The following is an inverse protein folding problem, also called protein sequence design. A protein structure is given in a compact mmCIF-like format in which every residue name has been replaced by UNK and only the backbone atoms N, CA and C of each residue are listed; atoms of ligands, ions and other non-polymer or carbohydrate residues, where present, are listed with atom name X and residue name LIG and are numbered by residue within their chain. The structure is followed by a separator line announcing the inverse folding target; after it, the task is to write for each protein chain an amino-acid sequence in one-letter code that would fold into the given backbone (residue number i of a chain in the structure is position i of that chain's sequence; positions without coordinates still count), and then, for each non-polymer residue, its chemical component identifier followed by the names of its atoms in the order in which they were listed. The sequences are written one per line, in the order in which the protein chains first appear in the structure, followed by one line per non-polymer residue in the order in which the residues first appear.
data_IF_964641447949
#
_entry.id   IF_964641447949
#
_cell.length_a   1.000
_cell.length_b   1.000
_cell.length_c   1.000
_cell.angle_alpha   90.00
_cell.angle_beta   90.00
_cell.angle_gamma   90.00
#
_symmetry.space_group_name_H-M   'P 1'
#
loop_
_entity.id
_entity.type
_entity.pdbx_description
1 polymer ?
#
# COMPACT_ATOMS: atom_id res chain seq x y z
N UNK A 1 18.12 2.43 -11.64
CA UNK A 1 18.09 3.99 -10.44
C UNK A 1 18.60 5.31 -11.78
N UNK A 2 18.01 6.11 -10.93
CA UNK A 2 18.57 7.70 -11.79
C UNK A 2 19.29 8.27 -11.45
N UNK A 3 20.39 8.69 -12.36
CA UNK A 3 21.62 9.59 -11.75
C UNK A 3 21.49 10.81 -10.75
N UNK A 4 21.94 11.38 -10.09
CA UNK A 4 21.62 12.48 -9.09
C UNK A 4 22.56 13.27 -9.08
N UNK A 5 22.91 14.46 -9.48
CA UNK A 5 23.28 15.76 -9.16
C UNK A 5 22.89 16.27 -7.53
N UNK A 6 24.85 16.36 -6.82
CA UNK A 6 24.98 16.70 -5.63
C UNK A 6 26.22 17.73 -5.30
N UNK A 7 26.28 18.20 -4.46
CA UNK A 7 27.73 19.16 -4.03
C UNK A 7 27.84 18.75 -3.06
N UNK A 8 29.54 18.66 -3.00
CA UNK A 8 30.24 18.33 -1.63
C UNK A 8 30.34 19.45 -0.94
N UNK A 9 29.25 19.74 0.01
CA UNK A 9 29.46 21.04 1.18
C UNK A 9 30.71 20.82 1.95
N UNK A 10 30.73 19.77 2.27
CA UNK A 10 32.11 19.78 3.25
C UNK A 10 33.14 18.51 3.32
N UNK A 11 33.53 18.75 3.69
CA UNK A 11 34.42 17.15 4.47
C UNK A 11 34.62 16.95 5.84
N UNK A 12 33.65 16.31 6.51
CA UNK A 12 34.20 15.48 7.89
C UNK A 12 35.11 14.77 7.83
N UNK A 13 35.39 14.46 9.41
CA UNK A 13 36.22 13.08 9.83
C UNK A 13 36.17 11.74 9.02
N UNK A 14 34.60 11.67 9.11
CA UNK A 14 34.05 10.22 8.30
C UNK A 14 33.10 10.20 7.68
N UNK A 15 32.59 11.29 6.55
CA UNK A 15 31.68 11.41 5.69
C UNK A 15 32.19 12.64 5.14
N UNK A 16 31.39 13.10 3.62
CA UNK A 16 31.12 14.21 3.40
C UNK A 16 29.89 14.41 3.95
N UNK A 17 29.42 15.76 3.93
CA UNK A 17 28.28 16.28 3.52
C UNK A 17 28.05 16.99 2.01
N UNK A 18 26.79 16.19 2.05
CA UNK A 18 26.46 16.51 0.52
C UNK A 18 25.14 17.51 0.77
N UNK A 19 25.09 18.07 -0.59
CA UNK A 19 23.72 18.44 -0.51
C UNK A 19 23.20 18.13 -1.74
N UNK A 20 21.75 17.68 -2.16
CA UNK A 20 21.30 16.35 -3.27
C UNK A 20 20.01 17.92 -3.86
N UNK A 21 20.13 18.07 -5.01
CA UNK A 21 19.54 18.77 -5.46
C UNK A 21 18.77 18.03 -6.49
N UNK A 22 17.46 17.71 -5.82
CA UNK A 22 16.10 17.58 -6.75
C UNK A 22 15.01 18.27 -7.18
N UNK A 23 14.35 18.21 -8.28
CA UNK A 23 13.12 19.62 -8.24
C UNK A 23 12.65 20.78 -7.37
N UNK A 24 13.92 21.61 -7.31
CA UNK A 24 14.36 22.43 -6.62
C UNK A 24 14.47 22.35 -5.56
N UNK A 25 14.35 21.45 -4.54
CA UNK A 25 14.18 21.16 -3.37
C UNK A 25 15.85 20.71 -3.31
N UNK A 26 16.56 20.95 -1.92
CA UNK A 26 17.66 21.04 -1.54
C UNK A 26 17.64 20.17 -0.25
N UNK A 27 18.47 18.96 -0.34
CA UNK A 27 18.22 17.86 0.88
C UNK A 27 19.70 17.80 1.54
N UNK A 28 19.86 18.18 2.94
CA UNK A 28 21.42 17.59 2.80
C UNK A 28 21.23 16.09 3.35
N UNK A 29 22.25 15.37 3.06
CA UNK A 29 22.88 14.54 3.57
C UNK A 29 24.74 13.76 3.42
N UNK A 30 24.60 12.87 4.45
CA UNK A 30 25.97 11.91 4.58
C UNK A 30 26.30 11.45 3.67
N UNK A 31 27.42 11.13 2.55
CA UNK A 31 28.47 10.26 1.67
C UNK A 31 29.61 9.64 2.51
N UNK A 32 29.78 8.44 2.12
CA UNK A 32 30.64 7.58 2.89
C UNK A 32 32.07 8.15 2.20
N UNK A 33 32.90 8.38 3.22
CA UNK A 33 34.39 8.57 2.46
C UNK A 33 34.65 6.98 2.33
N UNK A 34 35.11 6.85 0.75
CA UNK A 34 35.62 5.35 1.02
C UNK A 34 36.71 5.45 -0.99
N UNK A 35 37.33 4.65 -1.17
CA UNK A 35 38.22 4.67 -2.56
C UNK A 35 37.41 5.25 -3.60
N UNK A 36 36.13 5.46 -3.79
CA UNK A 36 35.42 6.05 -4.58
C UNK A 36 35.09 7.54 -5.03
N UNK A 37 35.46 8.03 -3.41
CA UNK A 37 35.17 9.16 -3.07
C UNK A 37 36.12 10.05 -2.38
N UNK A 38 37.06 9.46 -2.15
CA UNK A 38 38.42 9.77 -1.22
C UNK A 38 38.95 11.22 -1.67
N UNK A 39 38.94 11.50 -3.10
CA UNK A 39 39.20 12.63 -3.48
C UNK A 39 38.52 13.55 -4.39
N UNK A 40 36.97 13.21 -3.57
CA UNK A 40 36.17 14.21 -3.63
C UNK A 40 36.64 15.82 -3.04
N UNK A 41 36.18 16.96 -3.27
CA UNK A 41 36.60 18.12 -2.68
C UNK A 41 35.16 18.89 -2.47
N UNK A 42 35.58 19.73 -1.19
CA UNK A 42 33.93 20.74 -1.11
C UNK A 42 34.30 21.69 -1.98
N UNK A 43 32.80 21.77 -2.30
CA UNK A 43 32.56 23.10 -3.67
C UNK A 43 32.78 22.15 -5.16
N UNK A 44 33.02 20.86 -4.73
CA UNK A 44 32.50 19.46 -6.11
C UNK A 44 31.26 19.48 -6.40
N UNK A 45 30.77 19.42 -7.82
CA UNK A 45 29.57 19.22 -8.22
C UNK A 45 29.83 17.65 -9.00
N UNK A 46 29.30 16.75 -8.86
CA UNK A 46 28.78 15.33 -8.91
C UNK A 46 27.90 15.25 -9.32
N UNK A 47 27.40 14.20 -10.54
CA UNK A 47 26.43 12.94 -11.08
C UNK A 47 26.97 11.95 -10.87
N UNK A 48 25.96 11.47 -10.00
CA UNK A 48 26.27 9.82 -10.46
C UNK A 48 25.11 9.22 -9.19
N UNK A 49 25.40 7.82 -8.64
CA UNK A 49 24.28 7.19 -8.24
C UNK A 49 24.48 7.10 -6.79
N UNK A 50 23.36 7.38 -5.84
CA UNK A 50 23.78 7.37 -4.45
C UNK A 50 22.98 6.02 -3.68
N UNK A 51 23.38 5.09 -3.45
CA UNK A 51 22.83 4.42 -2.49
C UNK A 51 22.39 4.18 -0.83
N UNK A 52 21.22 4.80 -0.61
CA UNK A 52 20.97 4.80 0.44
C UNK A 52 21.20 3.75 1.75
N UNK A 53 22.78 4.02 3.15
CA UNK A 53 22.51 3.23 3.21
C UNK A 53 21.79 2.37 4.51
N UNK A 54 21.56 1.26 4.98
CA UNK A 54 20.90 0.25 5.79
C UNK A 54 21.36 0.83 7.12
N UNK A 55 20.33 1.80 7.81
CA UNK A 55 20.72 2.41 9.00
C UNK A 55 19.39 1.32 10.09
N UNK A 56 20.19 0.75 11.10
CA UNK A 56 19.65 0.06 12.42
C UNK A 56 18.56 1.09 12.74
N UNK A 57 17.04 0.27 12.90
CA UNK A 57 16.35 1.87 13.56
C UNK A 57 17.16 2.11 14.78
N UNK A 58 17.65 1.31 15.73
CA UNK A 58 18.25 1.11 17.02
C UNK A 58 19.25 2.36 17.15
N UNK A 59 19.98 2.18 16.30
CA UNK A 59 21.02 3.26 16.08
C UNK A 59 20.97 4.45 15.46
N UNK A 60 19.84 4.70 15.33
CA UNK A 60 19.12 5.94 14.31
C UNK A 60 19.30 6.97 15.49
N UNK A 61 19.89 8.13 15.36
CA UNK A 61 19.55 9.45 16.73
C UNK A 61 18.66 10.05 15.56
N UNK A 62 17.56 10.69 16.54
CA UNK A 62 16.82 11.97 16.01
C UNK A 62 17.46 12.98 15.59
N UNK A 63 17.63 13.03 13.90
CA UNK A 63 18.19 14.40 13.62
C UNK A 63 19.35 13.74 12.71
N UNK A 64 19.74 12.91 12.92
CA UNK A 64 20.44 12.55 12.24
C UNK A 64 20.14 12.33 10.44
N UNK A 65 20.90 12.94 9.63
CA UNK A 65 21.07 13.17 8.29
C UNK A 65 21.23 11.42 7.63
N UNK A 66 20.40 11.56 6.32
CA UNK A 66 20.40 9.91 5.81
C UNK A 66 21.97 10.00 5.38
N UNK A 67 22.30 8.33 5.40
CA UNK A 67 23.76 8.27 4.50
C UNK A 67 23.37 8.15 3.55
N UNK A 68 24.82 7.94 2.65
CA UNK A 68 24.66 7.09 1.03
C UNK A 68 26.07 6.79 0.97
N UNK A 69 26.09 5.79 -0.34
CA UNK A 69 27.79 5.42 -0.76
C UNK A 69 27.49 6.05 -1.93
N UNK A 70 28.23 6.41 -3.12
CA UNK A 70 28.22 6.74 -4.28
C UNK A 70 28.73 5.83 -5.32
N UNK A 71 28.39 5.45 -6.39
CA UNK A 71 29.05 4.86 -7.29
C UNK A 71 28.54 5.33 -8.78
N UNK A 72 29.64 5.65 -9.59
CA UNK A 72 29.78 5.53 -11.12
C UNK A 72 28.87 5.01 -12.34
N UNK A 73 28.54 3.84 -11.59
CA UNK A 73 27.42 2.92 -12.24
C UNK A 73 26.60 2.31 -12.04
N UNK A 74 25.62 2.15 -12.60
CA UNK A 74 24.11 1.70 -12.15
C UNK A 74 24.19 0.95 -11.52
N UNK A 75 23.77 0.58 -10.42
CA UNK A 75 24.14 -0.87 -9.32
C UNK A 75 22.35 -1.19 -9.42
N UNK A 76 21.84 -2.28 -9.47
CA UNK A 76 21.08 -3.12 -9.46
C UNK A 76 20.64 -3.53 -7.95
N UNK A 77 19.77 -2.40 -7.81
CA UNK A 77 19.11 -3.01 -6.06
C UNK A 77 18.26 -4.01 -6.27
N UNK A 78 18.51 -5.33 -5.85
CA UNK A 78 17.27 -6.19 -5.46
C UNK A 78 16.66 -5.62 -4.20
N UNK A 79 15.90 -5.73 -4.64
CA UNK A 79 14.77 -5.21 -3.10
C UNK A 79 14.59 -6.18 -2.10
N UNK A 80 14.58 -5.58 -1.08
CA UNK A 80 14.78 -6.34 0.47
C UNK A 80 12.88 -6.84 0.56
N UNK A 81 12.20 -6.03 -0.08
CA UNK A 81 10.90 -6.03 0.30
C UNK A 81 9.84 -6.11 -1.36
N UNK A 82 8.79 -6.93 -1.35
CA UNK A 82 8.13 -6.83 -2.84
C UNK A 82 6.73 -5.96 -2.60
N UNK A 83 6.35 -5.46 -2.83
CA UNK A 83 4.74 -5.27 -3.06
C UNK A 83 4.23 -5.25 -4.34
N UNK A 84 3.44 -6.15 -4.48
CA UNK A 84 2.73 -6.49 -5.32
C UNK A 84 1.30 -5.97 -5.03
N UNK A 85 0.24 -6.05 -6.19
CA UNK A 85 -1.18 -6.40 -6.00
C UNK A 85 -1.42 -7.34 -7.16
N UNK A 86 -2.31 -8.33 -6.17
CA UNK A 86 -2.38 -9.81 -6.41
C UNK A 86 -3.91 -9.33 -7.09
N UNK A 87 -4.79 -9.78 -8.62
CA UNK A 87 -5.78 -9.32 -8.89
C UNK A 87 -6.66 -10.18 -8.42
N UNK A 88 -6.81 -11.60 -8.69
CA UNK A 88 -7.52 -12.72 -7.51
C UNK A 88 -8.19 -12.16 -6.89
N UNK A 89 -7.12 -12.56 -5.85
CA UNK A 89 -7.51 -12.09 -4.29
C UNK A 89 -7.95 -10.42 -3.80
N UNK A 90 -7.57 -9.71 -5.01
CA UNK A 90 -8.13 -7.79 -5.06
C UNK A 90 -7.24 -7.43 -4.08
N UNK A 91 -5.75 -7.86 -3.16
CA UNK A 91 -5.14 -7.45 -2.35
C UNK A 91 -3.79 -6.76 -2.72
N UNK A 92 -3.28 -6.02 -1.68
CA UNK A 92 -2.01 -5.80 -1.80
C UNK A 92 -0.96 -6.75 -1.36
N UNK A 93 0.00 -6.89 -1.42
CA UNK A 93 1.02 -8.01 -0.96
C UNK A 93 1.89 -7.39 -0.57
N UNK A 94 2.86 -7.98 0.65
CA UNK A 94 4.10 -7.91 0.98
C UNK A 94 5.00 -8.96 1.17
N UNK A 95 6.23 -9.07 0.39
CA UNK A 95 6.62 -10.11 0.62
C UNK A 95 8.13 -9.66 1.19
N UNK A 96 8.44 -9.90 2.45
CA UNK A 96 9.56 -9.23 3.66
C UNK A 96 10.15 -10.70 4.19
N UNK A 97 11.40 -10.33 4.46
CA UNK A 97 12.01 -11.61 5.61
C UNK A 97 11.62 -11.75 6.86
N UNK A 98 11.23 -12.73 7.52
CA UNK A 98 10.82 -12.64 9.28
C UNK A 98 10.85 -11.40 9.78
N UNK A 99 12.14 -11.49 9.92
CA UNK A 99 12.81 -10.29 10.94
C UNK A 99 12.13 -8.91 10.64
N UNK A 100 11.40 -8.89 9.58
CA UNK A 100 10.95 -7.46 9.11
C UNK A 100 9.44 -7.53 9.37
N UNK A 101 8.52 -8.58 9.51
CA UNK A 101 7.23 -9.05 9.91
C UNK A 101 6.66 -8.37 10.72
N UNK A 102 7.40 -7.43 11.98
CA UNK A 102 6.83 -6.75 12.92
C UNK A 102 6.85 -5.40 12.38
N UNK A 103 6.83 -4.88 11.26
CA UNK A 103 6.10 -3.97 10.43
C UNK A 103 4.79 -4.50 9.76
N UNK A 104 4.49 -4.83 9.11
CA UNK A 104 3.46 -5.75 8.92
C UNK A 104 2.40 -5.88 9.69
N UNK A 105 2.60 -6.45 10.94
CA UNK A 105 1.61 -6.49 12.22
C UNK A 105 1.57 -5.40 12.67
N UNK A 106 2.17 -4.53 12.52
CA UNK A 106 1.98 -2.98 13.29
C UNK A 106 1.15 -2.45 12.55
N UNK A 107 1.01 -2.20 10.89
CA UNK A 107 0.35 -1.41 10.12
C UNK A 107 -1.08 -2.58 9.52
N UNK A 108 -0.96 -3.87 10.40
CA UNK A 108 -2.34 -4.43 10.74
C UNK A 108 -2.78 -5.52 9.25
N UNK A 109 -1.80 -5.65 8.75
CA UNK A 109 -1.26 -7.21 7.93
C UNK A 109 -1.98 -8.20 7.99
N UNK A 110 -3.12 -9.37 7.35
CA UNK A 110 -3.25 -10.27 7.80
C UNK A 110 -1.68 -11.47 7.02
N UNK A 111 -1.31 -12.38 7.37
CA UNK A 111 -0.46 -12.97 6.93
C UNK A 111 -1.50 -14.15 6.02
N UNK A 112 -0.93 -14.36 4.86
CA UNK A 112 -1.53 -15.67 3.83
C UNK A 112 0.11 -16.56 4.30
N UNK A 113 -0.62 -17.80 4.78
CA UNK A 113 0.63 -18.94 5.05
C UNK A 113 0.72 -19.41 3.30
N UNK A 114 0.05 -19.25 2.44
CA UNK A 114 -0.39 -20.53 1.24
C UNK A 114 1.00 -19.40 0.06
N UNK A 115 0.49 -18.74 0.25
CA UNK A 115 1.51 -17.75 -0.81
C UNK A 115 2.75 -17.06 0.08
N UNK A 116 3.25 -17.56 1.38
CA UNK A 116 4.10 -16.62 2.60
C UNK A 116 3.94 -15.11 2.50
N UNK A 117 2.75 -14.59 2.21
CA UNK A 117 2.72 -12.93 2.00
C UNK A 117 1.82 -13.00 3.17
N UNK A 118 2.52 -10.90 3.47
CA UNK A 118 1.51 -10.61 4.08
C UNK A 118 0.76 -9.42 3.54
N UNK A 119 -0.75 -9.67 3.18
CA UNK A 119 -2.23 -8.77 2.76
C UNK A 119 -2.70 -7.67 3.56
N UNK A 120 -2.84 -6.79 2.54
CA UNK A 120 -4.01 -6.20 3.02
C UNK A 120 -4.99 -5.32 1.84
N UNK A 121 -5.88 -5.38 1.71
CA UNK A 121 -7.03 -4.03 1.29
C UNK A 121 -6.88 -2.96 1.04
N UNK A 122 -6.27 -2.15 2.44
CA UNK A 122 -5.35 -0.82 2.73
C UNK A 122 -4.91 -0.36 2.01
N UNK A 123 -4.78 0.89 0.30
CA UNK A 123 -3.86 1.10 0.34
C UNK A 123 -2.94 2.19 0.68
N UNK A 124 -3.79 2.67 2.02
CA UNK A 124 -3.10 3.24 3.22
C UNK A 124 -2.37 2.95 4.02
N UNK A 125 -2.45 1.65 4.06
CA UNK A 125 -1.97 0.31 4.92
C UNK A 125 -0.68 0.11 4.50
N UNK A 126 -0.50 0.09 3.40
CA UNK A 126 0.24 -0.18 2.18
C UNK A 126 1.74 0.54 2.33
N UNK A 127 0.96 2.04 2.22
CA UNK A 127 2.21 3.49 1.87
C UNK A 127 2.80 3.11 3.48
N UNK A 128 1.95 3.34 4.73
CA UNK A 128 3.02 3.75 5.91
C UNK A 128 3.91 2.23 5.88
N UNK A 129 3.12 0.88 5.48
CA UNK A 129 4.41 -0.07 5.75
C UNK A 129 5.58 0.24 4.82
N UNK A 130 5.31 0.67 3.43
CA UNK A 130 6.56 0.85 3.08
C UNK A 130 7.27 2.22 3.33
N UNK A 131 6.72 3.06 3.74
CA UNK A 131 7.64 4.02 4.38
C UNK A 131 8.01 3.86 5.79
N UNK A 132 7.58 3.16 6.81
CA UNK A 132 8.42 2.14 7.54
C UNK A 132 9.48 1.38 7.60
N UNK A 133 9.55 0.17 5.93
CA UNK A 133 10.53 -0.19 5.50
C UNK A 133 11.97 0.40 5.00
N UNK A 134 11.24 1.67 4.01
CA UNK A 134 12.05 2.61 3.64
C UNK A 134 12.82 3.29 4.69
N UNK A 135 12.42 3.72 5.75
CA UNK A 135 13.33 4.21 7.13
C UNK A 135 13.56 2.99 7.99
N UNK A 136 13.99 2.07 7.81
CA UNK A 136 15.02 0.97 8.07
C UNK A 136 15.86 1.13 7.23
N UNK A 137 15.83 1.24 5.73
CA UNK A 137 16.86 1.62 4.99
C UNK A 137 16.89 0.27 3.82
N UNK A 138 15.45 -0.51 4.25
CA UNK A 138 15.31 -0.97 2.99
C UNK A 138 15.17 -0.99 1.60
N UNK A 139 15.34 -1.06 0.95
CA UNK A 139 15.04 -0.84 -0.43
C UNK A 139 13.49 -2.10 -1.21
N UNK A 140 12.46 -1.15 -1.44
CA UNK A 140 11.33 -1.70 -1.61
C UNK A 140 10.56 -1.85 -3.27
N UNK A 141 10.69 -2.57 -3.69
CA UNK A 141 9.68 -2.51 -4.76
C UNK A 141 8.07 -1.93 -4.44
N UNK A 142 7.74 -1.34 -5.36
CA UNK A 142 6.44 -0.85 -5.02
C UNK A 142 5.68 -0.38 -6.26
N UNK A 143 6.22 -0.91 -7.60
CA UNK A 143 5.89 -0.19 -9.07
C UNK A 143 4.50 -1.73 -9.00
N UNK A 144 4.37 -2.25 -8.90
CA UNK A 144 3.48 -3.45 -8.32
C UNK A 144 2.23 -2.97 -7.95
N UNK A 145 3.05 -2.84 -6.85
CA UNK A 145 1.53 -2.02 -5.38
C UNK A 145 0.77 -1.08 -6.11
N UNK A 146 1.84 -0.43 -6.43
CA UNK A 146 1.15 1.04 -7.34
C UNK A 146 -0.05 0.89 -8.07
N UNK A 147 0.53 0.44 -9.38
CA UNK A 147 -0.45 -0.18 -10.38
C UNK A 147 -1.56 -1.27 -9.84
N UNK A 148 -2.01 -1.58 -8.65
CA UNK A 148 -2.87 -2.14 -7.99
C UNK A 148 -4.17 -1.11 -8.31
N UNK A 149 -3.47 0.34 -6.92
CA UNK A 149 -4.84 1.22 -7.20
C UNK A 149 -5.19 1.69 -8.52
N UNK A 150 -4.93 1.80 -9.37
CA UNK A 150 -5.05 1.56 -10.76
C UNK A 150 -6.57 0.91 -11.11
N UNK A 151 -6.12 -0.35 -11.02
CA UNK A 151 -6.87 -1.53 -10.92
C UNK A 151 -8.01 -1.53 -10.30
N UNK A 152 -7.92 -1.11 -8.79
CA UNK A 152 -9.16 -1.20 -8.17
C UNK A 152 -9.97 -0.19 -8.32
N UNK A 153 -9.79 1.49 -8.65
CA UNK A 153 -10.34 2.18 -9.29
C UNK A 153 -11.20 2.05 -10.00
N UNK A 154 -10.49 1.78 -11.32
CA UNK A 154 -11.27 1.46 -12.66
C UNK A 154 -11.93 0.31 -12.43
N UNK A 155 -12.22 -0.80 -11.83
CA UNK A 155 -13.10 -1.71 -11.38
C UNK A 155 -14.23 -1.44 -10.57
N UNK A 156 -13.55 -1.00 -9.48
CA UNK A 156 -14.81 0.19 -8.44
C UNK A 156 -15.88 1.01 -9.43
N UNK A 157 -14.98 2.09 -10.11
CA UNK A 157 -15.63 2.73 -11.61
C UNK A 157 -17.20 2.24 -12.14
N UNK A 158 -16.31 0.87 -13.04
CA UNK A 158 -17.28 -0.21 -13.79
C UNK A 158 -18.77 -0.54 -12.75
N UNK A 159 -18.29 -0.86 -11.41
CA UNK A 159 -18.57 -1.54 -10.52
C UNK A 159 -20.08 -0.51 -10.23
N UNK A 160 -19.48 0.52 -10.08
CA UNK A 160 -20.42 1.93 -9.97
C UNK A 160 -21.14 1.63 -10.77
N UNK A 161 -20.98 2.51 -12.01
CA UNK A 161 -21.75 2.17 -13.19
C UNK A 161 -23.13 1.26 -13.11
N UNK A 162 -22.52 0.29 -13.10
CA UNK A 162 -23.31 -1.07 -13.06
C UNK A 162 -24.80 -1.10 -12.10
N UNK A 163 -24.75 -0.88 -11.21
CA UNK A 163 -25.66 -0.68 -9.96
C UNK A 163 -26.72 0.43 -10.20
N UNK A 164 -25.88 1.83 -10.98
CA UNK A 164 -27.02 2.87 -11.22
C UNK A 164 -27.83 2.16 -12.11
N UNK A 165 -27.82 1.07 -12.96
CA UNK A 165 -29.05 -0.17 -13.21
C UNK A 165 -29.41 -1.43 -13.06
N UNK A 166 -28.80 -1.38 -11.26
CA UNK A 166 -29.46 -2.43 -10.56
C UNK A 166 -30.69 -1.93 -10.30
N UNK A 167 -31.65 -3.31 -10.39
CA UNK A 167 -33.25 -4.03 -10.04
C UNK A 167 -33.44 -4.81 -9.00
N UNK A 168 -34.05 -5.52 -8.15
CA UNK A 168 -34.19 -6.76 -7.46
C UNK A 168 -34.57 -7.81 -9.12
N UNK A 169 -35.08 -7.24 -9.77
CA UNK A 169 -34.62 -8.53 -10.85
C UNK A 169 -33.65 -8.77 -11.58
N UNK A 170 -32.75 -7.97 -11.49
CA UNK A 170 -31.27 -7.93 -12.40
C UNK A 170 -30.85 -9.32 -12.03
N UNK A 171 -30.36 -9.74 -13.36
CA UNK A 171 -29.88 -11.21 -13.63
C UNK A 171 -28.17 -10.98 -13.06
N UNK A 172 -28.05 -11.98 -11.93
CA UNK A 172 -26.49 -12.08 -11.72
C UNK A 172 -26.04 -13.71 -11.65
N UNK A 173 -24.45 -13.40 -12.19
CA UNK A 173 -24.25 -14.61 -11.95
C UNK A 173 -24.17 -15.65 -11.21
N UNK A 174 -24.48 -15.37 -10.07
CA UNK A 174 -24.58 -16.41 -8.95
C UNK A 174 -25.63 -16.95 -8.58
N UNK A 175 -26.10 -18.42 -8.03
CA UNK A 175 -27.66 -18.97 -8.00
C UNK A 175 -27.93 -18.08 -6.46
N UNK A 176 -29.25 -17.58 -6.39
CA UNK A 176 -29.78 -17.54 -5.25
C UNK A 176 -29.29 -18.29 -3.79
N UNK A 177 -29.04 -19.67 -3.88
CA UNK A 177 -28.47 -20.40 -3.31
C UNK A 177 -26.94 -20.06 -2.26
N UNK A 178 -26.14 -19.41 -4.05
CA UNK A 178 -24.43 -19.11 -3.37
C UNK A 178 -25.16 -17.86 -2.63
N UNK A 179 -26.05 -17.36 -3.10
CA UNK A 179 -26.04 -15.71 -2.58
C UNK A 179 -26.40 -15.96 -1.02
N UNK A 180 -27.19 -16.69 -0.78
CA UNK A 180 -27.84 -17.20 0.88
C UNK A 180 -26.41 -17.85 1.63
N UNK A 181 -26.06 -18.59 0.99
CA UNK A 181 -24.68 -19.49 1.95
C UNK A 181 -23.70 -18.30 2.25
N UNK A 182 -23.32 -16.81 1.26
CA UNK A 182 -21.88 -15.59 1.71
C UNK A 182 -23.02 -15.07 2.61
N UNK A 183 -24.23 -14.61 2.27
CA UNK A 183 -24.84 -14.04 3.75
C UNK A 183 -24.91 -15.21 5.19
N UNK A 184 -25.13 -16.00 5.34
CA UNK A 184 -24.60 -16.68 5.91
C UNK A 184 -23.29 -16.84 6.58
N UNK A 185 -22.34 -17.18 5.78
CA UNK A 185 -20.74 -16.80 5.76
C UNK A 185 -20.70 -15.43 6.80
N UNK A 186 -20.99 -14.63 6.15
CA UNK A 186 -20.51 -12.85 6.56
C UNK A 186 -21.52 -12.96 8.34
N UNK A 187 -22.73 -13.54 8.28
CA UNK A 187 -23.59 -13.43 9.48
C UNK A 187 -22.91 -14.43 10.54
N UNK A 188 -21.56 -15.39 10.27
CA UNK A 188 -21.06 -16.00 11.19
C UNK A 188 -19.69 -15.32 11.46
N UNK A 189 -19.05 -14.44 10.51
CA UNK A 189 -17.90 -13.70 10.12
C UNK A 189 -17.47 -12.14 10.44
N UNK A 190 -17.74 -11.26 11.14
CA UNK A 190 -17.63 -10.02 10.73
C UNK A 190 -16.56 -9.24 10.10
N UNK A 191 -15.60 -10.27 9.74
CA UNK A 191 -14.04 -9.81 9.31
C UNK A 191 -13.91 -10.14 7.75
N UNK A 192 -15.32 -10.85 7.21
CA UNK A 192 -15.53 -11.28 5.57
C UNK A 192 -15.67 -9.74 5.18
N UNK A 193 -16.55 -8.77 5.54
CA UNK A 193 -17.00 -7.51 5.04
C UNK A 193 -15.58 -6.44 5.02
N UNK A 194 -14.10 -7.19 4.85
CA UNK A 194 -13.30 -6.28 5.07
C UNK A 194 -12.64 -5.67 3.82
N UNK A 195 -13.28 -5.93 2.58
CA UNK A 195 -12.76 -5.84 1.15
C UNK A 195 -13.53 -5.24 0.28
N UNK A 196 -13.06 -3.85 -0.10
CA UNK A 196 -14.27 -3.00 -0.86
C UNK A 196 -15.81 -3.25 -1.18
N UNK A 197 -15.89 -1.67 -1.63
CA UNK A 197 -17.16 -1.18 -1.72
C UNK A 197 -18.56 -1.20 -1.98
N UNK A 198 -18.77 0.25 -1.53
CA UNK A 198 -19.98 1.02 -2.61
C UNK A 198 -20.61 2.27 -1.69
N UNK A 199 -20.48 3.41 -2.36
CA UNK A 199 -22.01 4.49 -2.42
C UNK A 199 -21.45 4.86 -1.05
N UNK A 200 -20.81 6.11 -0.98
CA UNK A 200 -21.13 7.67 0.00
C UNK A 200 -20.81 8.58 -1.03
N UNK A 201 -21.33 9.96 -1.06
CA UNK A 201 -21.32 11.13 -1.65
C UNK A 201 -19.94 11.41 -0.71
N UNK A 202 -18.74 11.16 -1.17
CA UNK A 202 -17.22 11.50 -0.51
C UNK A 202 -17.20 12.92 -0.35
N UNK A 203 -17.64 13.80 -0.74
CA UNK A 203 -17.83 15.20 -0.16
C UNK A 203 -18.36 15.58 1.23
N UNK A 204 -19.28 14.12 1.57
CA UNK A 204 -20.17 14.87 2.56
C UNK A 204 -20.02 14.22 3.96
N UNK A 205 -19.47 12.77 3.39
CA UNK A 205 -19.47 11.89 4.70
C UNK A 205 -17.86 11.46 5.12
N UNK A 206 -16.60 12.36 4.68
CA UNK A 206 -15.66 12.26 5.10
C UNK A 206 -15.65 11.73 6.65
N UNK A 207 -16.25 12.41 6.93
CA UNK A 207 -16.02 12.41 9.12
C UNK A 207 -16.46 11.04 9.46
N UNK A 208 -16.84 9.90 9.01
CA UNK A 208 -17.00 8.48 9.66
C UNK A 208 -15.73 7.35 8.47
N UNK A 209 -15.02 7.82 8.42
CA UNK A 209 -13.45 7.26 7.72
C UNK A 209 -13.37 5.85 9.37
N UNK A 210 -13.59 5.37 9.45
CA UNK A 210 -13.49 4.29 10.26
C UNK A 210 -12.88 2.79 10.39
N UNK A 211 -11.66 3.20 10.53
CA UNK A 211 -10.64 1.67 10.86
C UNK A 211 -10.88 0.49 10.15
N UNK A 212 -11.62 0.53 9.14
CA UNK A 212 -11.69 -0.69 8.37
C UNK A 212 -11.44 -0.45 6.70
N UNK A 213 -10.72 0.78 6.13
CA UNK A 213 -10.21 0.95 4.23
C UNK A 213 -11.15 1.00 3.83
N UNK A 214 -12.68 1.03 4.24
CA UNK A 214 -13.44 1.06 2.63
C UNK A 214 -14.02 2.43 2.95
N UNK A 215 -14.67 2.69 1.90
CA UNK A 215 -15.68 4.10 1.59
C UNK A 215 -17.09 3.52 1.67
N UNK A 216 -17.67 4.31 2.85
CA UNK A 216 -19.15 3.90 3.05
C UNK A 216 -19.12 5.35 3.64
N UNK A 217 -20.63 5.79 3.55
CA UNK A 217 -21.20 6.95 4.03
C UNK A 217 -22.24 6.51 4.62
N UNK A 218 -22.15 6.92 6.04
CA UNK A 218 -23.51 6.54 7.01
C UNK A 218 -24.10 8.15 6.87
N UNK A 219 -25.46 8.12 7.31
CA UNK A 219 -25.95 9.33 7.55
C UNK A 219 -25.85 9.36 8.86
N UNK A 220 -25.82 10.04 9.47
CA UNK A 220 -25.70 10.62 11.16
C UNK A 220 -26.67 9.51 12.00
N UNK A 221 -27.75 8.99 11.46
CA UNK A 221 -28.08 8.13 12.19
C UNK A 221 -28.40 6.89 12.32
N UNK A 222 -27.22 6.01 11.82
CA UNK A 222 -26.87 4.97 11.51
C UNK A 222 -26.18 4.40 13.41
N UNK A 223 -26.76 3.84 14.25
CA UNK A 223 -25.82 3.01 15.12
C UNK A 223 -24.54 1.82 14.32
N UNK A 224 -23.07 2.12 15.12
CA UNK A 224 -22.45 0.87 14.64
C UNK A 224 -23.11 -0.30 14.04
N UNK A 225 -23.60 -0.94 14.74
CA UNK A 225 -24.28 -1.86 14.66
C UNK A 225 -25.38 -2.31 13.24
N UNK A 226 -25.81 -1.55 13.85
CA UNK A 226 -27.43 -1.22 12.08
C UNK A 226 -26.31 -0.96 11.38
N UNK A 227 -25.22 -0.28 10.79
CA UNK A 227 -24.82 -0.05 9.82
C UNK A 227 -23.76 -1.96 9.65
N UNK A 228 -23.32 -2.25 10.46
CA UNK A 228 -22.99 -3.47 10.19
C UNK A 228 -23.70 -4.56 9.82
N UNK A 229 -24.86 -4.19 9.70
CA UNK A 229 -25.97 -5.67 9.44
C UNK A 229 -26.79 -5.47 7.58
N UNK A 230 -26.02 -4.01 7.67
CA UNK A 230 -26.99 -3.79 6.01
C UNK A 230 -26.00 -4.31 4.98
N UNK A 231 -24.84 -4.28 5.76
CA UNK A 231 -23.65 -5.12 4.48
C UNK A 231 -23.81 -6.78 4.64
N UNK A 232 -24.62 -7.20 5.26
CA UNK A 232 -25.42 -8.51 5.67
C UNK A 232 -26.29 -9.13 4.79
N UNK A 233 -27.23 -8.33 4.35
CA UNK A 233 -28.34 -8.23 3.62
C UNK A 233 -28.16 -9.23 2.58
N UNK A 234 -28.94 -10.01 2.03
CA UNK A 234 -29.20 -10.51 0.30
C UNK A 234 -29.22 -9.86 -0.82
N UNK A 235 -29.77 -8.95 -0.58
CA UNK A 235 -29.46 -7.55 -1.79
C UNK A 235 -28.25 -6.91 -1.42
N UNK A 236 -27.63 -6.34 -0.56
CA UNK A 236 -26.46 -5.89 -0.88
C UNK A 236 -24.94 -6.64 -1.10
N UNK A 237 -25.39 -8.03 -1.21
CA UNK A 237 -24.65 -9.05 -1.47
C UNK A 237 -24.94 -9.39 -2.97
N UNK A 238 -25.84 -9.62 -3.26
CA UNK A 238 -26.26 -9.27 -4.61
C UNK A 238 -25.98 -8.09 -5.64
N UNK A 239 -25.90 -6.84 -4.94
CA UNK A 239 -26.01 -5.50 -5.72
C UNK A 239 -24.16 -5.68 -5.77
N UNK A 240 -23.24 -6.05 -5.05
CA UNK A 240 -21.67 -6.59 -5.24
C UNK A 240 -21.45 -7.70 -5.98
N UNK A 241 -22.51 -8.55 -6.66
CA UNK A 241 -22.04 -9.53 -6.99
C UNK A 241 -21.93 -9.15 -8.36
N UNK A 242 -23.59 -8.47 -8.84
CA UNK A 242 -23.57 -7.63 -10.08
C UNK A 242 -22.69 -6.38 -10.59
N UNK A 243 -22.32 -5.74 -9.03
CA UNK A 243 -21.70 -4.64 -9.87
C UNK A 243 -20.12 -5.15 -10.40
N UNK A 244 -19.63 -6.28 -9.87
CA UNK A 244 -18.07 -6.67 -9.69
C UNK A 244 -18.74 -7.67 -11.44
N UNK A 245 -19.99 -7.88 -11.74
CA UNK A 245 -19.71 -9.35 -12.15
C UNK A 245 -19.54 -11.03 -12.09
N UNK A 246 -18.71 -11.29 -9.98
CA UNK A 246 -18.49 -12.36 -9.65
C UNK A 246 -19.25 -13.50 -10.25
N UNK A 247 -18.65 -14.28 -10.80
CA UNK A 247 -18.99 -15.58 -11.18
C UNK A 247 -19.03 -16.37 -10.15
N UNK A 248 -18.10 -16.64 -9.52
CA UNK A 248 -18.07 -17.64 -7.80
C UNK A 248 -17.76 -16.80 -6.68
N UNK A 249 -18.61 -17.94 -5.72
CA UNK A 249 -18.42 -17.91 -4.13
C UNK A 249 -17.35 -16.75 -3.69
N UNK A 250 -16.40 -17.47 -3.87
CA UNK A 250 -15.27 -16.65 -3.62
C UNK A 250 -14.50 -15.34 -4.35
N UNK A 251 -14.77 -15.54 -5.53
CA UNK A 251 -14.65 -13.96 -6.22
C UNK A 251 -15.70 -12.75 -5.22
N UNK A 252 -16.87 -13.37 -5.53
CA UNK A 252 -17.94 -12.25 -4.10
C UNK A 252 -17.23 -12.29 -3.02
N UNK A 253 -16.80 -13.27 -2.19
CA UNK A 253 -16.35 -12.90 -1.17
C UNK A 253 -15.01 -11.96 -0.76
N UNK A 254 -14.55 -11.99 -2.25
CA UNK A 254 -12.78 -11.19 -2.43
C UNK A 254 -13.39 -10.07 -2.09
N UNK A 255 -14.58 -9.43 -3.19
CA UNK A 255 -15.30 -8.08 -3.14
C UNK A 255 -16.13 -7.68 -2.10
N UNK A 256 -16.12 -8.43 -1.26
CA UNK A 256 -16.47 -8.22 -0.17
C UNK A 256 -16.25 -7.48 1.18
#
# INVERSE_FOLDING_TARGET
MNKINFTIVKKNRANFRIAIVQNETKELADLVIDASTENFEAGQEIEGFLIKQKVNPKFARKGALDKYTYSKEAIEITPDVFVTFNAESFRYEIKCEAKYSNICKKHKFTWNPDRMVWQTYADRRMFKAIESFERQGLAVSKADGVRGMGVIRVETSKAVERDETYTEDSQINLSESEIDRVVEMLQGNNRICAGFFWKSDYAEFKKFEYKNGGLFGTHNKVTLQNYRQQFKTREYVRRVCHGFECKTVNELLTRL
#
